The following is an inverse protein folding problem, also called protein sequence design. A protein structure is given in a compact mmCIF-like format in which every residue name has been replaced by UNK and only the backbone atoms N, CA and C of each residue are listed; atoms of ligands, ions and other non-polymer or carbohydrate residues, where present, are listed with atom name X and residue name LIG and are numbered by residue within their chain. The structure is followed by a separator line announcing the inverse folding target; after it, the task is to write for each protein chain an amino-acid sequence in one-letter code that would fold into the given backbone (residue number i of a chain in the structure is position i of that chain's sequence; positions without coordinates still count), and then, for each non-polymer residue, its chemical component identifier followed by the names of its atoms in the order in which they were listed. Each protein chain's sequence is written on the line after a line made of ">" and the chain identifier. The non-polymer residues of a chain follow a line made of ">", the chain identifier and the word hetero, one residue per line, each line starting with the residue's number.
data_IF_822351675664
#
_entry.id   IF_822351675664
#
_cell.length_a   1.000
_cell.length_b   1.000
_cell.length_c   1.000
_cell.angle_alpha   90.00
_cell.angle_beta   90.00
_cell.angle_gamma   90.00
#
_symmetry.space_group_name_H-M   'P 1'
#
loop_
_entity.id
_entity.type
_entity.pdbx_description
1 polymer ?
#
# COMPACT_ATOMS: atom_id res chain seq x y z
N UNK A 1 23.37 7.63 7.74
CA UNK A 1 23.89 7.68 9.66
C UNK A 1 24.21 6.65 9.83
N UNK A 2 25.18 6.21 10.60
CA UNK A 2 25.56 4.90 11.46
C UNK A 2 25.29 4.93 12.68
N UNK A 3 24.20 3.96 13.14
CA UNK A 3 23.94 3.92 14.26
C UNK A 3 25.11 3.23 15.24
N UNK A 4 26.18 3.91 16.61
CA UNK A 4 27.15 2.87 16.87
C UNK A 4 26.97 2.09 17.92
N UNK A 5 25.37 1.84 17.86
CA UNK A 5 25.27 0.64 19.10
C UNK A 5 24.35 -0.21 18.48
N UNK A 6 24.12 -1.23 19.54
CA UNK A 6 22.86 -2.42 19.07
C UNK A 6 21.54 -1.98 18.83
N UNK A 7 20.96 -0.65 19.57
CA UNK A 7 20.12 -0.67 19.60
C UNK A 7 19.19 -0.26 17.84
N UNK A 8 20.49 -0.25 16.94
CA UNK A 8 19.63 -0.12 15.38
C UNK A 8 19.37 -1.76 15.19
N UNK A 9 20.21 -2.46 15.39
CA UNK A 9 19.72 -3.70 15.36
C UNK A 9 18.01 -4.67 15.83
N UNK A 10 18.20 -3.81 16.94
CA UNK A 10 16.85 -4.01 17.62
C UNK A 10 15.50 -3.60 16.90
N UNK A 11 15.84 -2.51 16.53
CA UNK A 11 14.87 -1.77 15.49
C UNK A 11 14.86 -2.46 14.43
N UNK A 12 15.70 -3.15 14.29
CA UNK A 12 15.76 -4.08 12.45
C UNK A 12 14.40 -5.23 12.87
N UNK A 13 14.68 -5.43 13.92
CA UNK A 13 14.02 -7.17 14.32
C UNK A 13 12.34 -6.63 14.47
N UNK A 14 12.28 -5.45 15.02
CA UNK A 14 10.80 -4.92 15.18
C UNK A 14 10.05 -5.55 13.94
N UNK A 15 9.46 -5.76 14.18
CA UNK A 15 7.98 -5.64 12.63
C UNK A 15 6.92 -4.81 12.42
N UNK A 16 7.39 -4.28 11.17
CA UNK A 16 6.19 -3.15 11.20
C UNK A 16 4.90 -3.44 9.31
N UNK A 17 4.27 -3.27 9.78
CA UNK A 17 2.90 -3.38 8.72
C UNK A 17 3.55 -2.29 7.84
N UNK A 18 3.44 -3.32 6.53
CA UNK A 18 3.65 -2.60 4.76
C UNK A 18 2.60 -2.74 4.57
N UNK A 19 1.77 -1.88 3.72
CA UNK A 19 0.52 -1.44 2.99
C UNK A 19 0.48 -0.90 1.89
N UNK A 20 -0.25 -1.36 0.83
CA UNK A 20 -0.25 -0.93 -0.44
C UNK A 20 -1.55 -0.23 -0.74
N UNK A 21 -1.53 0.69 -1.11
CA UNK A 21 -3.31 1.29 -1.58
C UNK A 21 -2.98 1.64 -3.04
N UNK A 22 -4.47 0.88 -3.22
CA UNK A 22 -4.68 0.71 -4.84
C UNK A 22 -5.47 1.79 -5.27
N UNK A 23 -6.38 2.82 -4.18
CA UNK A 23 -7.08 3.82 -4.64
C UNK A 23 -8.06 4.00 -3.60
N UNK A 24 -9.40 5.23 -3.50
CA UNK A 24 -10.04 5.60 -2.95
C UNK A 24 -11.33 5.75 -3.81
N UNK A 25 -12.26 5.53 -3.09
CA UNK A 25 -13.70 6.43 -3.51
C UNK A 25 -14.32 7.17 -2.41
N UNK A 26 -14.78 7.96 -2.77
CA UNK A 26 -15.80 8.61 -1.72
C UNK A 26 -17.24 8.24 -2.46
N UNK A 27 -18.01 8.10 -1.69
CA UNK A 27 -19.83 7.27 -2.12
C UNK A 27 -20.25 7.55 -1.17
N UNK A 28 -21.88 8.25 -1.08
CA UNK A 28 -22.55 8.35 -0.54
C UNK A 28 -23.10 7.09 0.63
N UNK A 29 -23.74 6.92 1.88
CA UNK A 29 -23.65 5.97 2.52
C UNK A 29 -24.85 4.89 1.60
N UNK A 30 -25.65 6.11 0.79
CA UNK A 30 -27.32 5.04 0.45
C UNK A 30 -26.36 4.19 -0.96
N UNK A 31 -25.74 4.63 -1.84
CA UNK A 31 -24.83 3.58 -3.08
C UNK A 31 -23.95 2.90 -2.17
N UNK A 32 -23.35 2.16 -0.60
CA UNK A 32 -22.79 1.66 -0.18
C UNK A 32 -23.77 0.65 0.30
N UNK A 33 -24.61 1.11 0.92
CA UNK A 33 -25.67 -0.02 1.38
C UNK A 33 -26.13 -0.70 0.10
N UNK A 34 -26.36 -0.32 -0.91
CA UNK A 34 -26.84 -0.72 -2.28
C UNK A 34 -26.18 -1.85 -3.03
N UNK A 35 -24.65 -2.14 -2.08
CA UNK A 35 -23.48 -2.58 -2.90
C UNK A 35 -24.11 -4.29 -2.60
N UNK A 36 -23.82 -5.20 -4.29
CA UNK A 36 -23.95 -6.41 -3.95
C UNK A 36 -23.06 -7.35 -4.60
N UNK A 37 -23.17 -8.67 -4.61
CA UNK A 37 -22.52 -9.25 -5.20
C UNK A 37 -22.28 -8.90 -7.15
N UNK A 38 -21.55 -9.09 -7.68
CA UNK A 38 -21.02 -8.58 -8.71
C UNK A 38 -20.90 -6.63 -9.31
N UNK A 39 -21.01 -6.32 -7.91
CA UNK A 39 -21.00 -4.93 -8.18
C UNK A 39 -20.02 -4.03 -8.24
N UNK A 40 -19.47 -3.55 -8.72
CA UNK A 40 -18.09 -2.56 -9.45
C UNK A 40 -18.16 -1.13 -8.98
N UNK A 41 -17.10 -1.06 -8.14
CA UNK A 41 -16.69 0.26 -7.76
C UNK A 41 -15.72 1.11 -8.47
N UNK A 42 -15.26 2.26 -8.94
CA UNK A 42 -13.89 2.83 -9.55
C UNK A 42 -13.55 3.50 -8.54
N UNK A 43 -12.60 2.85 -8.44
CA UNK A 43 -11.76 3.72 -7.45
C UNK A 43 -10.67 5.02 -8.30
N UNK A 44 -10.38 6.13 -7.70
CA UNK A 44 -9.90 7.38 -8.07
C UNK A 44 -8.09 7.28 -8.85
N UNK A 45 -7.89 5.79 -8.90
CA UNK A 45 -6.25 5.89 -9.45
C UNK A 45 -6.42 4.99 -10.80
N UNK A 46 -5.76 6.00 -11.35
CA UNK A 46 -5.50 5.14 -12.83
C UNK A 46 -4.63 3.92 -12.97
N UNK A 47 -4.66 2.81 -13.91
CA UNK A 47 -4.74 2.08 -13.98
C UNK A 47 -2.88 1.64 -14.00
N UNK A 48 -2.15 2.63 -14.65
CA UNK A 48 -0.78 3.11 -14.75
C UNK A 48 0.18 3.74 -13.83
N UNK A 49 -1.37 4.30 -12.76
CA UNK A 49 -0.40 5.36 -12.08
C UNK A 49 0.41 4.15 -10.38
N UNK A 50 1.39 4.67 -9.81
CA UNK A 50 2.40 3.44 -9.11
C UNK A 50 1.10 3.73 -7.78
N UNK A 51 1.44 2.89 -7.08
CA UNK A 51 0.74 3.15 -5.68
C UNK A 51 1.67 3.20 -4.74
N UNK A 52 0.55 3.77 -3.56
CA UNK A 52 1.07 3.76 -2.68
C UNK A 52 1.56 2.90 -1.97
N UNK A 53 2.67 3.00 -1.18
CA UNK A 53 3.32 2.18 -0.28
C UNK A 53 3.55 2.77 1.36
N UNK A 54 2.74 2.07 2.20
CA UNK A 54 2.49 3.21 3.28
C UNK A 54 3.16 1.90 4.46
N UNK A 55 3.86 2.85 5.42
CA UNK A 55 4.19 1.75 6.86
C UNK A 55 3.98 2.59 7.84
N UNK A 56 2.60 1.80 8.63
CA UNK A 56 2.03 2.91 10.09
C UNK A 56 0.98 3.63 9.65
N UNK A 57 0.56 3.72 8.76
CA UNK A 57 -0.70 4.66 7.73
C UNK A 57 0.80 6.06 7.50
N UNK A 58 1.36 5.23 7.36
CA UNK A 58 2.63 6.71 6.68
C UNK A 58 3.24 6.64 5.24
N UNK A 59 2.84 7.46 4.29
CA UNK A 59 3.65 7.36 2.95
C UNK A 59 5.08 7.15 3.12
N UNK A 60 5.98 5.88 2.22
CA UNK A 60 7.08 5.47 2.33
C UNK A 60 7.44 5.57 0.72
N UNK A 61 6.64 5.52 0.16
CA UNK A 61 7.16 4.89 -1.33
C UNK A 61 6.15 5.15 -2.53
N UNK A 62 6.26 4.65 -3.45
CA UNK A 62 5.24 4.13 -4.57
C UNK A 62 6.13 3.20 -5.54
N UNK A 63 5.41 2.19 -6.08
CA UNK A 63 5.61 1.23 -6.93
C UNK A 63 4.50 0.65 -7.25
N UNK A 64 4.87 -0.42 -7.94
CA UNK A 64 3.65 -0.80 -8.72
C UNK A 64 3.67 -2.28 -8.21
N UNK A 65 2.97 -3.23 -8.72
CA UNK A 65 2.39 -4.39 -8.44
C UNK A 65 2.50 -5.31 -9.15
N UNK A 66 3.51 -6.46 -8.72
CA UNK A 66 4.23 -7.43 -9.62
C UNK A 66 3.75 -8.64 -9.48
N UNK A 67 3.89 -10.28 -10.24
CA UNK A 67 3.74 -11.24 -9.70
C UNK A 67 4.91 -12.08 -9.50
N UNK A 68 5.07 -12.55 -7.96
CA UNK A 68 6.17 -13.67 -7.72
C UNK A 68 5.36 -14.79 -7.22
N UNK A 69 5.67 -15.94 -8.15
CA UNK A 69 4.76 -16.75 -8.11
C UNK A 69 3.19 -16.91 -8.45
N UNK A 70 3.09 -17.14 -7.15
CA UNK A 70 1.31 -16.88 -6.93
C UNK A 70 1.20 -16.37 -5.73
N UNK A 71 1.70 -15.29 -5.48
CA UNK A 71 1.91 -14.25 -4.87
C UNK A 71 2.20 -12.96 -5.29
N UNK A 72 1.43 -11.66 -5.16
CA UNK A 72 1.57 -10.10 -5.69
C UNK A 72 2.78 -9.83 -5.01
N UNK A 73 3.77 -9.36 -5.26
CA UNK A 73 4.44 -8.33 -4.69
C UNK A 73 4.74 -7.04 -5.37
N UNK A 74 5.36 -5.96 -4.18
CA UNK A 74 5.61 -4.80 -4.99
C UNK A 74 7.38 -4.59 -5.86
N UNK A 75 7.48 -3.75 -6.49
CA UNK A 75 8.60 -3.48 -6.65
C UNK A 75 8.50 -1.64 -6.54
N UNK A 76 9.23 -1.61 -6.01
CA UNK A 76 9.31 -0.06 -5.38
C UNK A 76 9.96 1.12 -6.65
N UNK A 77 9.37 1.81 -7.00
CA UNK A 77 9.78 2.43 -7.96
C UNK A 77 10.35 4.22 -7.38
N UNK A 78 10.02 4.48 -6.65
CA UNK A 78 10.53 5.47 -5.60
C UNK A 78 10.64 6.06 -4.02
N UNK A 79 10.92 6.22 -3.42
CA UNK A 79 11.09 6.72 -1.79
C UNK A 79 10.86 8.24 -2.10
N UNK A 80 9.42 7.98 -1.13
CA UNK A 80 9.20 9.74 -0.44
C UNK A 80 9.77 9.90 0.31
#
# INVERSE_FOLDING_TARGET
>A
MTMPFDGYGLIQEIDVRLTVELGRKNLPLREILSLGENSVVELDRLTDEPLDIMVNGRLIARGEVVAQGNRFAIRILELV
#
